data_IF_025538700139
#
_entry.id   IF_025538700139
#
_cell.length_a   1.000
_cell.length_b   1.000
_cell.length_c   1.000
_cell.angle_alpha   90.00
_cell.angle_beta   90.00
_cell.angle_gamma   90.00
#
_symmetry.space_group_name_H-M   'P 1'
#
loop_
_entity.id
_entity.type
_entity.pdbx_description
1 polymer ?
#
# COMPACT_ATOMS: atom_id res chain seq x y z
N UNK A 1 5.16 10.31 9.69
CA UNK A 1 5.83 9.66 8.26
C UNK A 1 6.12 8.05 9.34
N UNK A 2 5.39 6.73 8.65
CA UNK A 2 4.98 5.78 9.20
C UNK A 2 5.98 4.66 8.64
N UNK A 3 6.27 3.56 9.00
CA UNK A 3 7.26 2.63 8.37
C UNK A 3 6.63 1.64 7.83
N UNK A 4 6.75 0.46 7.18
CA UNK A 4 6.40 -0.83 6.48
C UNK A 4 5.18 -1.09 8.09
N UNK A 5 5.81 -1.30 8.88
CA UNK A 5 5.01 -2.19 10.29
C UNK A 5 3.53 -1.57 10.34
N UNK A 6 3.96 -0.09 10.53
CA UNK A 6 3.01 1.14 10.75
C UNK A 6 2.09 1.09 9.72
N UNK A 7 2.42 0.80 8.16
CA UNK A 7 1.18 0.76 7.28
C UNK A 7 0.34 -0.76 7.72
N UNK A 8 0.92 -1.65 7.59
CA UNK A 8 0.34 -2.76 7.96
C UNK A 8 -0.59 -2.36 8.97
N UNK A 9 -0.49 -2.05 9.91
CA UNK A 9 -1.48 -1.70 10.76
C UNK A 9 -2.46 -1.00 11.02
N UNK A 10 -1.81 -0.01 9.90
CA UNK A 10 -2.68 0.93 9.52
C UNK A 10 -3.91 0.75 8.78
N UNK A 11 -3.91 -0.24 7.71
CA UNK A 11 -4.53 -1.02 6.58
C UNK A 11 -5.25 -2.16 7.67
N UNK A 12 -5.01 -2.36 8.53
CA UNK A 12 -5.48 -3.26 9.43
C UNK A 12 -6.72 -2.38 9.63
N UNK A 13 -6.40 -2.11 10.98
CA UNK A 13 -7.29 -1.07 11.68
C UNK A 13 -8.34 -0.46 10.45
N UNK A 14 -8.13 0.28 9.52
CA UNK A 14 -9.19 0.95 8.21
C UNK A 14 -10.00 -0.41 7.76
N UNK A 15 -9.59 -1.49 7.76
CA UNK A 15 -11.01 -2.67 6.93
C UNK A 15 -11.49 -3.02 8.58
N UNK A 16 -11.28 -2.78 9.75
CA UNK A 16 -11.68 -2.91 10.43
C UNK A 16 -12.70 -2.20 11.23
N UNK A 17 -12.11 -0.97 11.39
CA UNK A 17 -12.75 -0.04 11.40
C UNK A 17 -13.68 0.48 10.36
N UNK A 18 -13.64 0.60 9.44
CA UNK A 18 -14.72 0.65 8.38
C UNK A 18 -16.44 0.50 8.50
N UNK A 19 -17.21 1.37 8.04
CA UNK A 19 -18.44 1.16 8.54
C UNK A 19 -19.40 1.04 7.33
N UNK A 20 -19.84 -0.09 7.09
CA UNK A 20 -21.23 0.21 5.76
C UNK A 20 -21.54 1.48 5.44
N UNK A 21 -21.47 1.97 4.10
CA UNK A 21 -21.93 3.14 3.56
C UNK A 21 -20.51 4.17 3.89
N UNK A 22 -20.01 4.18 4.41
CA UNK A 22 -18.68 5.27 4.06
C UNK A 22 -17.63 4.64 2.91
N UNK A 23 -17.16 5.78 2.94
CA UNK A 23 -16.21 5.96 1.65
C UNK A 23 -15.46 4.53 2.08
N UNK A 24 -14.41 4.10 0.84
CA UNK A 24 -13.51 3.06 1.18
C UNK A 24 -12.18 3.94 1.42
N UNK A 25 -11.26 3.29 2.44
CA UNK A 25 -10.02 4.21 2.94
C UNK A 25 -9.45 3.38 0.99
N UNK A 26 -8.62 4.57 0.63
CA UNK A 26 -8.08 4.42 -0.71
C UNK A 26 -5.96 4.52 -0.25
N UNK A 27 -5.70 3.36 -0.36
CA UNK A 27 -3.97 3.39 0.04
C UNK A 27 -3.32 3.36 -1.68
N UNK A 28 -2.24 4.25 -1.76
CA UNK A 28 -1.34 3.87 -2.94
C UNK A 28 -0.13 4.00 -2.53
N UNK A 29 1.03 3.32 -3.51
CA UNK A 29 2.63 3.55 -3.65
C UNK A 29 2.33 4.52 -4.65
N UNK A 30 4.27 4.89 -4.51
CA UNK A 30 4.11 5.63 -5.27
C UNK A 30 5.91 5.57 -5.22
N UNK A 31 6.08 5.54 -6.44
CA UNK A 31 7.72 5.12 -7.21
C UNK A 31 8.18 6.24 -7.90
N UNK A 32 9.79 6.25 -8.83
CA UNK A 32 10.09 6.88 -9.68
C UNK A 32 9.08 7.29 -11.07
N UNK A 33 8.95 6.06 -11.55
CA UNK A 33 8.09 6.37 -12.09
C UNK A 33 6.11 6.55 -12.22
N UNK A 34 5.66 6.38 -10.79
CA UNK A 34 4.09 6.86 -10.69
C UNK A 34 4.53 8.51 -10.67
N UNK A 35 5.53 8.95 -10.12
CA UNK A 35 6.02 10.68 -9.94
C UNK A 35 5.81 11.28 -11.81
N UNK A 36 6.92 10.53 -12.49
CA UNK A 36 7.05 10.97 -13.64
C UNK A 36 5.32 10.92 -14.90
N UNK A 37 4.35 10.26 -14.37
CA UNK A 37 3.19 9.77 -14.94
C UNK A 37 2.50 10.84 -14.00
N UNK A 38 2.60 10.96 -13.04
CA UNK A 38 1.53 11.90 -12.31
C UNK A 38 2.26 13.77 -12.53
N UNK A 39 3.24 13.68 -13.26
CA UNK A 39 3.37 15.04 -13.70
C UNK A 39 2.84 15.64 -14.81
N UNK A 40 3.35 13.74 -15.90
CA UNK A 40 2.64 13.87 -17.13
C UNK A 40 1.12 14.01 -17.40
N UNK A 41 0.28 13.50 -16.63
CA UNK A 41 -0.89 12.91 -16.65
C UNK A 41 -1.73 13.49 -15.47
N UNK A 42 -2.51 14.33 -15.85
CA UNK A 42 -3.41 15.26 -14.76
C UNK A 42 -4.26 14.35 -14.04
N UNK A 43 -5.01 13.12 -15.05
CA UNK A 43 -6.11 12.51 -14.57
C UNK A 43 -5.30 11.51 -13.36
N UNK A 44 -4.04 10.91 -13.82
CA UNK A 44 -2.79 10.05 -12.48
C UNK A 44 -3.11 11.28 -11.31
N UNK A 45 -2.27 12.26 -11.38
CA UNK A 45 -2.34 13.43 -10.58
C UNK A 45 -3.68 13.42 -9.73
N UNK A 46 -4.69 13.61 -10.64
CA UNK A 46 -6.10 13.36 -9.74
C UNK A 46 -6.53 11.96 -8.75
N UNK A 47 -5.91 11.23 -9.93
CA UNK A 47 -5.85 9.91 -8.55
C UNK A 47 -5.21 9.96 -7.16
N UNK A 48 -4.25 9.95 -7.60
CA UNK A 48 -2.97 10.12 -6.44
C UNK A 48 -3.44 11.44 -5.25
N UNK A 49 -4.14 12.47 -5.71
CA UNK A 49 -4.50 13.08 -4.80
C UNK A 49 -5.86 12.95 -3.90
N UNK A 50 -6.76 11.99 -4.44
CA UNK A 50 -7.87 11.01 -3.85
C UNK A 50 -7.20 10.55 -2.77
N UNK A 51 -6.18 9.77 -2.97
CA UNK A 51 -5.71 8.24 -1.75
C UNK A 51 -5.40 8.82 -0.48
N UNK A 52 -5.59 8.59 0.52
CA UNK A 52 -5.87 8.40 2.08
C UNK A 52 -4.19 8.43 2.58
N UNK A 53 -4.07 7.79 1.86
CA UNK A 53 -2.16 7.29 2.51
C UNK A 53 -1.62 7.04 0.99
N UNK A 54 -0.59 7.47 0.60
CA UNK A 54 0.74 7.58 -0.39
C UNK A 54 2.23 6.57 0.52
N UNK A 55 2.56 5.68 -0.22
CA UNK A 55 3.43 4.79 0.51
C UNK A 55 5.00 5.14 -0.36
N UNK A 56 5.83 5.27 0.17
CA UNK A 56 6.87 5.49 -0.40
C UNK A 56 7.56 4.07 -1.39
N UNK A 57 7.28 3.88 -2.41
CA UNK A 57 7.81 1.94 -2.59
C UNK A 57 9.14 2.38 -3.80
N UNK A 58 10.35 3.13 -3.41
CA UNK A 58 11.52 3.57 -3.82
C UNK A 58 12.52 4.25 -2.95
N UNK A 59 13.55 3.37 -3.07
CA UNK A 59 14.87 3.97 -2.66
C UNK A 59 15.00 5.59 -2.73
N UNK A 60 14.95 6.09 -4.29
CA UNK A 60 14.88 7.09 -4.55
C UNK A 60 14.21 8.29 -3.11
N UNK A 61 12.50 7.71 -3.16
CA UNK A 61 12.21 8.68 -2.87
C UNK A 61 12.46 9.42 -1.11
N UNK A 62 13.45 7.84 -0.54
CA UNK A 62 13.59 7.41 0.90
C UNK A 62 15.01 8.72 1.08
N UNK A 63 15.58 8.51 -0.08
CA UNK A 63 17.26 9.32 -0.02
C UNK A 63 16.28 11.40 -0.43
N UNK A 64 15.29 11.44 -1.57
CA UNK A 64 15.24 12.65 -1.82
C UNK A 64 14.38 13.22 -0.09
N UNK A 65 13.74 12.65 0.57
CA UNK A 65 13.15 12.64 1.57
C UNK A 65 14.07 13.27 3.11
N UNK A 66 15.22 12.40 2.72
CA UNK A 66 16.25 13.09 4.01
C UNK A 66 16.79 14.37 3.70
N UNK A 67 16.79 14.47 2.14
CA UNK A 67 17.25 15.96 1.85
C UNK A 67 16.57 17.26 1.75
N UNK A 68 15.52 16.83 1.76
CA UNK A 68 14.41 17.87 0.90
C UNK A 68 12.93 17.83 2.25
N UNK A 69 13.24 16.99 3.15
CA UNK A 69 12.32 17.20 4.15
C UNK A 69 12.67 17.36 5.13
N UNK A 70 12.16 18.33 6.44
CA UNK A 70 12.15 18.22 7.85
C UNK A 70 11.64 17.13 8.89
N UNK A 71 10.82 16.28 8.48
CA UNK A 71 10.45 14.46 8.73
C UNK A 71 11.00 14.16 7.64
N UNK A 72 12.02 12.89 7.83
CA UNK A 72 12.50 12.37 6.47
C UNK A 72 11.49 10.96 6.84
N UNK A 73 11.61 10.09 5.05
CA UNK A 73 10.56 9.22 5.33
C UNK A 73 11.45 8.16 6.33
N UNK A 74 11.07 7.26 6.97
CA UNK A 74 11.61 6.58 7.69
C UNK A 74 12.26 5.30 7.34
N UNK A 75 11.75 4.70 5.99
CA UNK A 75 12.63 3.59 4.86
C UNK A 75 11.50 3.61 4.00
N UNK A 76 11.83 2.68 2.98
CA UNK A 76 11.29 2.24 1.55
C UNK A 76 9.90 0.99 1.95
N UNK A 77 8.64 1.35 1.97
CA UNK A 77 7.70 0.39 2.04
C UNK A 77 7.80 -0.51 0.86
N UNK A 78 7.82 -1.30 0.66
CA UNK A 78 7.81 -1.89 -0.45
C UNK A 78 6.62 -2.71 -0.77
N UNK A 79 5.61 -2.64 -1.70
CA UNK A 79 4.21 -3.56 -1.87
C UNK A 79 4.55 -4.87 -1.87
N UNK A 80 5.59 -5.45 -2.07
CA UNK A 80 5.40 -6.63 -2.26
C UNK A 80 5.83 -7.13 -1.01
N UNK A 81 6.69 -6.66 -0.25
CA UNK A 81 6.55 -7.23 1.53
C UNK A 81 5.42 -6.11 2.20
N UNK A 82 4.96 -4.91 1.68
CA UNK A 82 3.82 -4.54 2.64
C UNK A 82 2.65 -5.79 2.53
N UNK A 83 2.45 -6.42 1.44
CA UNK A 83 1.23 -7.32 1.32
C UNK A 83 1.50 -8.51 2.41
N UNK A 84 2.51 -8.90 2.80
CA UNK A 84 3.10 -10.29 3.48
C UNK A 84 3.29 -9.20 4.96
N UNK A 85 3.16 -8.61 4.92
CA UNK A 85 3.23 -7.61 6.88
C UNK A 85 1.61 -7.67 6.70
N UNK A 86 0.82 -7.32 5.96
CA UNK A 86 -0.54 -7.01 5.96
C UNK A 86 -1.35 -8.18 6.31
N UNK A 87 -1.03 -9.69 5.42
CA UNK A 87 -1.56 -10.68 5.32
C UNK A 87 -1.13 -11.72 6.83
N UNK A 88 -0.43 -11.60 7.54
CA UNK A 88 0.02 -11.82 8.52
C UNK A 88 -0.71 -11.64 9.58
N UNK A 89 -1.07 -10.00 9.53
CA UNK A 89 -2.05 -8.89 10.74
C UNK A 89 -3.31 -9.39 10.45
N UNK A 90 -3.78 -9.86 9.14
CA UNK A 90 -5.40 -10.21 9.01
C UNK A 90 -5.77 -11.22 9.66
N UNK A 91 -4.52 -12.57 9.65
CA UNK A 91 -5.08 -13.79 10.14
C UNK A 91 -5.53 -13.61 11.63
N UNK A 92 -4.41 -12.85 12.49
CA UNK A 92 -4.77 -12.40 13.94
C UNK A 92 -5.98 -11.87 14.32
N UNK A 93 -6.26 -10.69 12.79
CA UNK A 93 -7.26 -10.09 13.17
C UNK A 93 -8.71 -10.00 12.41
N UNK A 94 -9.01 -11.29 12.44
CA UNK A 94 -10.10 -11.71 11.42
C UNK A 94 -10.26 -11.12 10.11
N UNK A 95 -9.26 -10.77 9.72
CA UNK A 95 -9.49 -9.54 8.30
C UNK A 95 -9.24 -9.86 6.82
N UNK A 96 -10.43 -10.09 6.05
CA UNK A 96 -10.34 -11.34 4.55
C UNK A 96 -9.71 -10.05 3.46
N UNK A 97 -9.32 -10.80 2.75
CA UNK A 97 -8.90 -10.40 1.49
C UNK A 97 -9.53 -10.57 0.60
N UNK A 98 -9.83 -10.14 -0.59
CA UNK A 98 -10.14 -10.07 -1.81
C UNK A 98 -8.94 -9.85 -3.09
N UNK A 99 -9.22 -10.63 -3.99
CA UNK A 99 -7.91 -10.28 -4.83
C UNK A 99 -8.40 -10.04 -5.96
N UNK A 100 -7.93 -8.99 -6.71
CA UNK A 100 -8.53 -8.32 -7.76
C UNK A 100 -7.49 -7.85 -8.86
N UNK A 101 -7.62 -8.71 -9.83
CA UNK A 101 -6.62 -8.19 -11.02
C UNK A 101 -6.22 -9.77 -11.44
N UNK A 102 -5.34 -9.43 -12.76
CA UNK A 102 -4.95 -10.34 -13.31
C UNK A 102 -5.63 -11.70 -14.00
N UNK A 103 -5.50 -12.59 -14.23
CA UNK A 103 -6.40 -13.42 -14.78
C UNK A 103 -6.75 -14.64 -13.24
N UNK A 104 -7.92 -14.85 -13.07
CA UNK A 104 -8.69 -16.28 -12.02
C UNK A 104 -7.47 -17.33 -11.79
N UNK A 105 -6.93 -17.95 -13.31
CA UNK A 105 -5.53 -18.54 -12.59
C UNK A 105 -4.23 -18.52 -11.93
N UNK A 106 -4.30 -16.88 -12.13
CA UNK A 106 -2.91 -15.99 -11.47
C UNK A 106 -3.69 -15.42 -10.24
N UNK A 107 -4.69 -15.43 -9.73
CA UNK A 107 -5.27 -14.90 -8.29
C UNK A 107 -5.19 -16.45 -7.36
N UNK A 108 -5.70 -18.06 -8.14
CA UNK A 108 -6.06 -18.81 -7.30
C UNK A 108 -4.35 -19.01 -6.80
N UNK A 109 -3.14 -18.73 -7.66
CA UNK A 109 -1.66 -19.05 -7.49
C UNK A 109 -1.35 -17.97 -6.23
N UNK A 110 -1.91 -16.44 -6.44
CA UNK A 110 -1.68 -15.73 -5.22
C UNK A 110 -2.36 -16.24 -4.04
N UNK A 111 -3.26 -16.31 -3.68
CA UNK A 111 -4.08 -16.75 -2.93
C UNK A 111 -3.63 -18.65 -2.19
N UNK A 112 -3.01 -19.01 -2.64
CA UNK A 112 -2.42 -20.44 -2.59
C UNK A 112 -0.96 -20.22 -2.02
N UNK A 113 0.09 -19.34 -2.57
CA UNK A 113 1.13 -18.62 -2.26
C UNK A 113 1.34 -18.13 -0.92
N UNK A 114 0.18 -17.44 -0.44
CA UNK A 114 -0.09 -16.58 0.77
C UNK A 114 -0.21 -17.32 1.41
N UNK A 115 -1.39 -18.64 1.68
CA UNK A 115 -1.76 -19.51 2.17
C UNK A 115 0.00 -20.75 2.99
N UNK A 116 0.91 -20.74 1.87
CA UNK A 116 1.79 -21.31 2.18
C UNK A 116 2.88 -20.31 2.92
N UNK A 117 2.97 -19.45 2.97
CA UNK A 117 3.59 -18.39 3.63
C UNK A 117 3.47 -18.26 5.17
N UNK A 118 2.27 -18.64 5.73
CA UNK A 118 1.49 -18.45 7.03
C UNK A 118 2.00 -19.33 7.37
#
# INVERSE_FOLDING_TARGET
VIDRQGAARLMIAAARQHRHGNRPYYFTSANGEVIAQARAKSEIAALFRQADQIFADGQPLVLASRLLCSTPLPERVATTDLFHDVARLAENEAATFYLLGSTEAQNGKAVADDAKAR
#
